data_IF_189590181638
#
_entry.id   IF_189590181638
#
_cell.length_a   1.000
_cell.length_b   1.000
_cell.length_c   1.000
_cell.angle_alpha   90.00
_cell.angle_beta   90.00
_cell.angle_gamma   90.00
#
_symmetry.space_group_name_H-M   'P 1'
#
loop_
_entity.id
_entity.type
_entity.pdbx_description
1 polymer ?
#
# COMPACT_ATOMS: atom_id res chain seq x y z
N UNK A 1 1.45 -47.49 37.62
CA UNK A 1 1.21 -46.46 37.34
C UNK A 1 1.09 -45.99 36.01
N UNK A 2 -0.06 -45.88 35.38
CA UNK A 2 -0.29 -46.48 34.40
C UNK A 2 -0.07 -44.86 33.23
N UNK A 3 0.56 -44.51 33.13
CA UNK A 3 0.93 -42.81 32.18
C UNK A 3 -0.54 -42.62 31.34
N UNK A 4 -1.03 -42.00 32.62
CA UNK A 4 -2.29 -41.23 32.07
C UNK A 4 -1.39 -39.98 31.08
N UNK A 5 -1.60 -40.02 29.61
CA UNK A 5 -1.52 -39.48 28.67
C UNK A 5 -2.33 -37.83 29.02
N UNK A 6 -1.74 -36.64 29.23
CA UNK A 6 -2.45 -35.72 29.64
C UNK A 6 -2.98 -35.35 28.02
N UNK A 7 -4.30 -34.51 27.83
CA UNK A 7 -5.05 -34.08 26.98
C UNK A 7 -3.98 -33.26 26.17
N UNK A 8 -3.71 -32.47 24.90
CA UNK A 8 -3.42 -31.61 24.23
C UNK A 8 -4.65 -30.59 23.77
N UNK A 9 -4.45 -29.22 24.46
CA UNK A 9 -5.83 -28.53 24.64
C UNK A 9 -5.16 -27.78 23.67
N UNK A 10 -6.10 -27.16 22.50
CA UNK A 10 -6.29 -26.71 21.25
C UNK A 10 -7.60 -25.65 21.62
N UNK A 11 -7.26 -24.20 21.56
CA UNK A 11 -8.37 -23.40 21.57
C UNK A 11 -8.78 -22.18 20.67
N UNK A 12 -10.18 -22.39 20.05
CA UNK A 12 -10.58 -21.60 19.41
C UNK A 12 -11.65 -21.09 19.54
N UNK A 13 -11.38 -19.52 19.37
CA UNK A 13 -12.28 -18.96 19.99
C UNK A 13 -13.27 -18.07 18.63
N UNK A 14 -14.84 -18.04 19.19
CA UNK A 14 -15.61 -16.93 18.36
C UNK A 14 -16.31 -15.89 18.97
N UNK A 15 -16.05 -15.11 18.29
CA UNK A 15 -16.38 -13.74 18.89
C UNK A 15 -17.72 -13.17 18.88
N UNK A 16 -18.73 -13.99 18.17
CA UNK A 16 -19.68 -13.60 17.65
C UNK A 16 -20.87 -15.07 17.64
N UNK A 17 -22.20 -14.34 18.35
CA UNK A 17 -23.05 -15.66 19.24
C UNK A 17 -24.23 -16.33 18.06
N UNK A 18 -24.04 -15.79 16.70
CA UNK A 18 -24.57 -16.47 15.27
C UNK A 18 -24.45 -18.16 15.46
N UNK A 19 -25.90 -18.34 15.29
CA UNK A 19 -26.07 -19.71 15.08
C UNK A 19 -25.03 -20.77 13.88
N UNK A 20 -25.58 -19.75 13.13
CA UNK A 20 -24.55 -20.10 11.49
C UNK A 20 -22.92 -19.89 11.91
N UNK A 21 -22.43 -18.94 12.69
CA UNK A 21 -21.06 -19.09 13.13
C UNK A 21 -20.68 -20.01 14.23
N UNK A 22 -21.92 -20.69 14.96
CA UNK A 22 -21.30 -21.34 15.82
C UNK A 22 -21.19 -23.10 14.92
N UNK A 23 -22.18 -23.57 13.84
CA UNK A 23 -21.48 -24.02 12.94
C UNK A 23 -20.09 -24.53 12.28
N UNK A 24 -19.82 -22.91 11.75
CA UNK A 24 -18.85 -22.66 11.23
C UNK A 24 -17.36 -22.50 12.34
N UNK A 25 -17.46 -22.31 13.72
CA UNK A 25 -16.35 -22.65 14.56
C UNK A 25 -16.77 -23.84 15.12
N UNK A 26 -17.24 -24.47 14.83
CA UNK A 26 -17.46 -26.40 15.08
C UNK A 26 -16.40 -26.53 14.38
N UNK A 27 -16.56 -26.43 12.92
CA UNK A 27 -15.44 -26.41 11.82
C UNK A 27 -14.74 -26.42 12.07
N UNK A 28 -14.52 -25.06 12.42
CA UNK A 28 -12.83 -24.61 12.47
C UNK A 28 -12.57 -25.48 14.01
N UNK A 29 -12.76 -25.26 14.78
CA UNK A 29 -12.34 -26.42 16.31
C UNK A 29 -12.28 -28.08 15.75
N UNK A 30 -12.94 -28.67 14.77
CA UNK A 30 -12.40 -29.72 14.36
C UNK A 30 -11.44 -30.04 13.60
N UNK A 31 -11.66 -28.91 12.54
CA UNK A 31 -9.90 -28.98 11.78
C UNK A 31 -8.49 -28.86 12.58
N UNK A 32 -8.62 -28.15 13.03
CA UNK A 32 -7.75 -27.70 14.39
C UNK A 32 -6.92 -28.80 15.37
N UNK A 33 -8.60 -29.20 15.27
CA UNK A 33 -7.81 -30.67 16.30
C UNK A 33 -7.44 -31.80 15.78
N UNK A 34 -7.61 -31.98 14.27
CA UNK A 34 -7.33 -33.24 13.50
C UNK A 34 -5.91 -32.47 13.30
N UNK A 35 -5.88 -31.22 12.53
CA UNK A 35 -4.31 -30.81 12.30
C UNK A 35 -2.89 -31.21 13.28
N UNK A 36 -3.75 -30.55 14.59
CA UNK A 36 -2.70 -30.65 15.67
C UNK A 36 -2.42 -32.63 15.95
N UNK A 37 -3.72 -33.49 15.61
CA UNK A 37 -3.16 -34.56 15.65
C UNK A 37 -2.43 -35.23 14.90
N UNK A 38 -2.60 -34.82 13.38
CA UNK A 38 -1.74 -35.16 12.01
C UNK A 38 0.06 -34.61 12.95
N UNK A 39 -0.52 -33.36 13.37
CA UNK A 39 1.50 -33.12 13.71
C UNK A 39 2.30 -33.96 14.70
N UNK A 40 1.41 -34.84 15.49
CA UNK A 40 1.81 -35.67 16.53
C UNK A 40 2.21 -37.11 15.77
N UNK A 41 1.84 -37.01 14.72
CA UNK A 41 2.02 -38.36 13.76
C UNK A 41 0.98 -39.43 13.41
N UNK A 42 -0.48 -39.05 13.71
CA UNK A 42 -1.83 -39.55 14.49
C UNK A 42 -2.41 -39.55 12.88
N UNK A 43 -2.78 -40.63 12.07
CA UNK A 43 -3.26 -40.35 10.87
C UNK A 43 -5.14 -40.74 11.37
N UNK A 44 -5.52 -39.90 10.35
CA UNK A 44 -6.61 -39.06 10.35
C UNK A 44 -7.98 -40.53 10.76
N UNK A 45 -7.64 -41.11 10.23
CA UNK A 45 -8.49 -42.87 9.79
C UNK A 45 -8.33 -43.34 11.61
N UNK A 46 -7.67 -42.92 12.14
CA UNK A 46 -7.13 -43.35 13.62
C UNK A 46 -7.88 -41.97 14.89
N UNK A 47 -8.77 -41.36 14.43
CA UNK A 47 -8.96 -40.03 14.93
C UNK A 47 -10.97 -40.54 15.50
N UNK A 48 -11.27 -40.64 16.54
CA UNK A 48 -12.63 -40.36 16.40
C UNK A 48 -12.73 -38.68 17.06
N UNK A 49 -13.67 -38.12 16.00
CA UNK A 49 -14.23 -36.54 16.78
C UNK A 49 -15.52 -36.70 17.49
N UNK A 50 -15.50 -36.33 18.26
CA UNK A 50 -16.56 -35.75 18.71
C UNK A 50 -17.18 -34.21 19.31
N UNK A 51 -18.41 -34.11 19.11
CA UNK A 51 -19.06 -33.01 19.56
C UNK A 51 -19.42 -32.81 20.93
N UNK A 52 -19.01 -31.95 21.97
CA UNK A 52 -19.49 -31.64 22.87
C UNK A 52 -20.42 -30.37 23.32
N UNK A 53 -22.38 -30.29 23.17
CA UNK A 53 -22.99 -29.32 22.97
C UNK A 53 -22.82 -28.48 23.98
N UNK A 54 -22.78 -29.22 25.26
CA UNK A 54 -22.94 -28.56 26.83
C UNK A 54 -21.89 -27.34 27.14
N UNK A 55 -20.73 -27.80 26.45
CA UNK A 55 -19.74 -26.75 26.51
C UNK A 55 -18.15 -26.10 25.77
N UNK A 56 -19.81 -26.13 24.13
CA UNK A 56 -18.61 -25.75 23.01
C UNK A 56 -17.28 -26.30 22.70
N UNK A 57 -17.43 -27.75 22.66
CA UNK A 57 -16.25 -28.38 22.45
C UNK A 57 -16.07 -29.05 21.55
N UNK A 58 -14.76 -29.45 20.97
CA UNK A 58 -15.07 -30.74 19.78
C UNK A 58 -13.31 -30.95 20.21
N UNK A 59 -13.75 -32.47 20.42
CA UNK A 59 -12.77 -33.25 21.11
C UNK A 59 -12.16 -34.55 19.82
N UNK A 60 -11.23 -34.28 19.67
CA UNK A 60 -10.88 -35.82 18.67
C UNK A 60 -9.82 -36.68 19.52
N UNK A 61 -9.87 -37.76 19.38
CA UNK A 61 -9.32 -38.69 20.47
C UNK A 61 -8.92 -40.06 19.47
N UNK A 62 -7.56 -40.24 19.52
CA UNK A 62 -6.80 -40.87 19.15
C UNK A 62 -6.64 -42.74 20.01
N UNK A 63 -6.42 -43.69 18.74
CA UNK A 63 -6.48 -45.06 19.31
C UNK A 63 -5.48 -45.15 20.22
N UNK A 64 -4.63 -44.41 20.58
CA UNK A 64 -3.50 -44.80 21.38
C UNK A 64 -4.00 -43.77 22.77
N UNK A 65 -4.90 -43.67 22.75
CA UNK A 65 -5.60 -42.55 24.30
C UNK A 65 -5.34 -41.38 24.27
N UNK A 66 -4.58 -40.64 23.33
CA UNK A 66 -4.41 -39.01 23.37
C UNK A 66 -5.84 -38.68 23.28
N UNK A 67 -5.85 -37.57 23.50
CA UNK A 67 -7.33 -36.61 23.33
C UNK A 67 -6.74 -35.09 23.29
N UNK A 68 -7.28 -34.62 22.12
CA UNK A 68 -7.13 -33.55 21.50
C UNK A 68 -8.44 -32.74 20.95
N UNK A 69 -8.40 -31.29 22.64
CA UNK A 69 -10.28 -30.60 23.03
C UNK A 69 -9.69 -29.24 22.65
N UNK A 70 -10.56 -28.69 21.04
CA UNK A 70 -10.90 -27.45 20.52
C UNK A 70 -11.93 -27.45 21.30
N UNK A 71 -11.67 -26.02 22.69
CA UNK A 71 -13.03 -25.35 23.32
C UNK A 71 -12.90 -24.00 22.28
N UNK A 72 -14.76 -23.92 21.73
CA UNK A 72 -15.22 -22.96 21.49
C UNK A 72 -16.02 -22.12 22.21
N UNK A 73 -14.79 -20.60 22.53
CA UNK A 73 -15.84 -20.09 23.57
C UNK A 73 -16.62 -18.88 22.94
N UNK A 74 -18.12 -18.76 22.97
CA UNK A 74 -18.88 -17.61 22.44
C UNK A 74 -19.20 -16.67 23.75
N UNK A 75 -18.86 -15.67 24.14
CA UNK A 75 -18.77 -14.80 25.41
C UNK A 75 -18.74 -13.47 24.70
N UNK A 76 -19.67 -12.54 24.17
CA UNK A 76 -19.51 -11.24 23.78
C UNK A 76 -19.18 -9.79 24.37
N UNK A 77 -19.06 -9.90 25.82
CA UNK A 77 -19.11 -9.37 26.70
C UNK A 77 -17.51 -9.46 27.59
N UNK A 78 -16.55 -9.89 26.95
CA UNK A 78 -15.69 -10.39 27.72
C UNK A 78 -14.37 -10.51 26.93
N UNK A 79 -13.47 -9.17 27.05
CA UNK A 79 -12.12 -8.59 26.84
C UNK A 79 -11.08 -9.51 27.04
N UNK A 80 -10.77 -9.89 26.05
CA UNK A 80 -9.06 -10.55 25.71
C UNK A 80 -8.30 -10.60 26.78
N UNK A 81 -8.19 -9.36 27.20
CA UNK A 81 -7.47 -9.14 28.27
C UNK A 81 -7.53 -9.58 29.23
N UNK A 82 -8.73 -9.61 29.72
CA UNK A 82 -9.51 -10.16 31.24
C UNK A 82 -9.52 -11.66 31.55
N UNK A 83 -8.84 -12.39 30.45
CA UNK A 83 -8.56 -13.43 30.59
C UNK A 83 -7.14 -13.95 30.81
N UNK A 84 -6.10 -13.00 31.07
CA UNK A 84 -4.71 -12.81 31.15
C UNK A 84 -4.44 -12.98 32.71
N UNK A 85 -5.69 -12.98 33.66
CA UNK A 85 -5.25 -12.74 35.19
C UNK A 85 -6.32 -14.48 35.74
N UNK A 86 -6.60 -15.46 34.52
CA UNK A 86 -6.98 -16.18 34.87
C UNK A 86 -7.11 -17.37 34.49
N UNK A 87 -5.79 -17.39 33.36
CA UNK A 87 -4.70 -18.60 33.18
C UNK A 87 -3.85 -18.44 33.81
N UNK A 88 -3.52 -19.85 34.87
CA UNK A 88 -2.45 -19.70 35.49
C UNK A 88 -0.98 -19.76 34.53
N UNK A 89 -0.46 -18.69 35.23
CA UNK A 89 0.58 -18.58 33.65
C UNK A 89 1.85 -19.61 34.12
N UNK A 90 1.78 -20.61 35.15
CA UNK A 90 2.58 -21.56 35.75
C UNK A 90 1.92 -22.62 34.81
N UNK A 91 0.53 -22.65 34.84
CA UNK A 91 0.03 -23.91 34.14
C UNK A 91 0.48 -23.56 32.05
N UNK A 92 0.01 -22.24 31.55
CA UNK A 92 0.55 -21.95 30.10
C UNK A 92 1.87 -22.45 29.74
N UNK A 93 2.90 -21.85 30.47
CA UNK A 93 4.48 -22.38 30.82
C UNK A 93 4.48 -23.47 30.65
N UNK A 94 4.18 -24.22 31.11
CA UNK A 94 4.24 -26.16 31.12
C UNK A 94 3.59 -26.13 29.95
N UNK A 95 2.44 -26.49 29.22
CA UNK A 95 1.95 -26.53 28.25
C UNK A 95 2.79 -26.33 27.49
N UNK A 96 3.10 -24.94 26.96
CA UNK A 96 4.29 -24.59 26.10
C UNK A 96 5.55 -25.36 26.27
N UNK A 97 5.84 -25.97 27.30
CA UNK A 97 7.43 -26.55 27.68
C UNK A 97 7.02 -27.73 27.33
N UNK A 98 5.94 -28.71 26.95
CA UNK A 98 5.51 -29.87 26.51
C UNK A 98 5.11 -29.93 25.18
N UNK A 99 4.90 -28.72 24.13
CA UNK A 99 5.09 -28.84 23.05
C UNK A 99 3.62 -28.50 22.00
N UNK A 100 2.62 -28.33 23.60
CA UNK A 100 1.42 -27.74 22.96
C UNK A 100 0.97 -26.41 22.36
N UNK A 101 0.77 -25.95 21.54
CA UNK A 101 0.61 -24.80 20.14
C UNK A 101 -0.70 -23.87 20.63
N UNK A 102 -0.76 -22.85 20.96
CA UNK A 102 -1.68 -22.56 21.09
C UNK A 102 -2.43 -20.94 20.10
N UNK A 103 -2.89 -21.01 19.30
CA UNK A 103 -3.57 -20.15 18.94
C UNK A 103 -5.13 -19.53 18.88
N UNK A 104 -4.76 -17.90 19.11
CA UNK A 104 -5.66 -16.85 19.33
C UNK A 104 -5.71 -16.44 17.89
N UNK A 105 -7.35 -16.35 17.59
CA UNK A 105 -8.14 -15.42 16.68
C UNK A 105 -8.06 -14.26 17.41
N UNK A 106 -8.17 -13.47 17.53
CA UNK A 106 -8.75 -12.00 17.90
C UNK A 106 -8.14 -11.35 19.20
N UNK A 107 -6.94 -11.35 19.16
CA UNK A 107 -5.87 -10.80 20.34
C UNK A 107 -4.94 -10.28 19.74
N UNK A 108 -4.64 -8.59 20.13
CA UNK A 108 -3.66 -7.93 19.04
C UNK A 108 -2.69 -8.05 19.12
N UNK A 109 -1.81 -7.52 17.90
CA UNK A 109 -0.32 -7.94 17.05
C UNK A 109 0.33 -8.19 17.82
N UNK A 110 0.77 -7.98 19.13
CA UNK A 110 1.55 -8.19 20.46
C UNK A 110 2.46 -9.47 20.97
N UNK A 111 1.95 -10.79 20.19
CA UNK A 111 1.88 -11.84 21.00
C UNK A 111 2.84 -12.53 20.07
N UNK A 112 2.75 -12.55 19.14
CA UNK A 112 4.06 -13.42 17.57
C UNK A 112 5.05 -12.11 17.03
N UNK A 113 5.16 -11.56 18.42
CA UNK A 113 6.68 -10.21 17.62
C UNK A 113 7.62 -10.86 18.23
N UNK A 114 8.15 -12.18 18.11
CA UNK A 114 9.39 -12.43 18.67
C UNK A 114 10.33 -13.30 17.90
N UNK A 115 9.51 -13.72 16.69
CA UNK A 115 10.08 -14.07 15.19
C UNK A 115 9.92 -13.59 13.72
N UNK A 116 9.03 -12.48 13.85
CA UNK A 116 9.15 -11.67 12.45
C UNK A 116 9.93 -10.76 12.56
N UNK A 117 10.87 -10.69 11.93
CA UNK A 117 12.01 -9.86 11.66
C UNK A 117 11.78 -8.30 11.47
N UNK A 118 11.12 -7.33 13.03
CA UNK A 118 10.31 -6.08 12.47
C UNK A 118 10.11 -4.93 10.93
N UNK A 119 11.21 -5.59 9.96
CA UNK A 119 11.69 -5.21 8.85
C UNK A 119 10.35 -5.74 8.02
N UNK A 120 10.08 -6.66 8.73
CA UNK A 120 8.52 -7.42 7.63
C UNK A 120 7.30 -6.69 7.53
N UNK A 121 7.44 -5.67 9.02
CA UNK A 121 5.76 -4.77 9.17
C UNK A 121 6.04 -3.61 8.82
N UNK A 122 4.48 -3.33 8.53
CA UNK A 122 4.08 -1.78 7.76
C UNK A 122 3.44 -1.00 9.05
N UNK A 123 4.41 0.12 9.26
CA UNK A 123 3.75 1.27 10.57
C UNK A 123 1.93 0.97 10.61
N UNK A 124 1.54 0.68 12.17
CA UNK A 124 0.44 0.61 11.83
C UNK A 124 -0.34 -0.58 11.20
N UNK A 125 0.03 -1.88 10.84
CA UNK A 125 -0.23 -3.04 10.15
C UNK A 125 0.18 -3.91 10.76
N UNK A 126 0.14 -5.11 11.89
CA UNK A 126 0.54 -6.32 12.38
C UNK A 126 0.42 -7.33 11.14
N UNK A 127 0.20 -6.84 9.85
CA UNK A 127 0.17 -8.00 8.74
C UNK A 127 1.87 -8.51 7.77
N UNK A 128 2.39 -9.46 8.04
CA UNK A 128 3.66 -9.56 7.30
C UNK A 128 3.32 -9.62 5.53
N UNK A 129 4.45 -8.98 4.97
CA UNK A 129 3.91 -8.69 3.73
C UNK A 129 3.56 -10.07 2.57
N UNK A 130 4.19 -10.67 2.59
CA UNK A 130 3.22 -12.14 2.45
C UNK A 130 1.68 -12.76 2.07
N UNK A 131 0.97 -11.98 3.35
CA UNK A 131 0.12 -11.92 3.50
C UNK A 131 -1.05 -10.60 2.94
N UNK A 132 -0.07 -9.50 2.94
CA UNK A 132 -0.55 -8.22 2.20
C UNK A 132 -0.96 -7.73 0.76
N UNK A 133 -1.24 -9.02 0.27
CA UNK A 133 -1.22 -10.21 -1.53
C UNK A 133 -2.75 -10.44 -1.04
N UNK A 134 -4.30 -10.22 -1.89
CA UNK A 134 -4.95 -10.70 -2.01
C UNK A 134 -4.74 -12.45 -2.15
N UNK A 135 -5.38 -13.06 -1.38
CA UNK A 135 -5.49 -14.43 -1.55
C UNK A 135 -5.97 -14.78 -3.07
N UNK A 136 -6.36 -16.40 -3.49
CA UNK A 136 -6.81 -16.24 -4.24
C UNK A 136 -8.03 -16.37 -4.46
N UNK A 137 -9.13 -16.52 -3.00
CA UNK A 137 -10.27 -16.24 -3.52
C UNK A 137 -11.19 -14.86 -3.56
N UNK A 138 -9.96 -13.60 -3.04
CA UNK A 138 -10.08 -12.58 -3.36
C UNK A 138 -9.96 -12.30 -4.35
N UNK A 139 -8.47 -12.40 -5.35
CA UNK A 139 -8.51 -11.97 -6.34
C UNK A 139 -9.45 -12.51 -7.39
N UNK A 140 -10.05 -13.66 -7.02
CA UNK A 140 -11.12 -14.00 -7.63
C UNK A 140 -12.39 -12.94 -8.12
N UNK A 141 -12.41 -12.94 -6.87
CA UNK A 141 -13.71 -11.61 -6.28
C UNK A 141 -13.38 -10.53 -7.17
N UNK A 142 -12.00 -9.87 -7.66
CA UNK A 142 -11.66 -8.87 -7.98
C UNK A 142 -11.84 -9.12 -9.51
N UNK A 143 -11.09 -10.36 -10.11
CA UNK A 143 -11.77 -10.94 -11.73
C UNK A 143 -12.94 -10.66 -11.88
N UNK A 144 -14.37 -11.57 -10.90
CA UNK A 144 -15.57 -11.25 -11.06
C UNK A 144 -15.97 -10.00 -11.28
N UNK A 145 -15.63 -9.02 -10.38
CA UNK A 145 -16.31 -7.78 -10.45
C UNK A 145 -15.64 -6.83 -11.74
N UNK A 146 -14.89 -6.72 -12.00
CA UNK A 146 -13.98 -5.99 -13.16
C UNK A 146 -14.29 -6.98 -14.71
N UNK A 147 -14.65 -7.83 -14.87
CA UNK A 147 -14.90 -8.13 -15.76
C UNK A 147 -16.28 -8.37 -16.75
N UNK A 148 -16.46 -7.10 -17.36
CA UNK A 148 -17.17 -6.19 -18.55
C UNK A 148 -18.33 -7.57 -18.95
N UNK A 149 -16.93 -8.94 -19.09
CA UNK A 149 -18.43 -9.78 -20.15
C UNK A 149 -18.91 -10.77 -19.14
N UNK A 150 -19.08 -10.63 -17.98
CA UNK A 150 -19.75 -11.26 -16.66
C UNK A 150 -20.87 -10.45 -17.08
N UNK A 151 -22.09 -11.02 -15.97
CA UNK A 151 -23.46 -10.53 -15.85
C UNK A 151 -23.47 -9.96 -15.02
N UNK A 152 -24.00 -8.39 -14.35
CA UNK A 152 -24.43 -7.64 -13.35
C UNK A 152 -24.93 -8.66 -12.18
N UNK A 153 -25.49 -9.78 -12.41
CA UNK A 153 -25.72 -10.67 -11.20
C UNK A 153 -24.37 -11.17 -10.61
N UNK A 154 -23.72 -11.87 -11.71
CA UNK A 154 -22.33 -12.49 -10.99
C UNK A 154 -21.55 -11.20 -10.52
N UNK A 155 -21.33 -9.98 -11.21
CA UNK A 155 -20.70 -9.12 -10.70
C UNK A 155 -21.53 -8.56 -8.63
N UNK A 156 -22.93 -8.79 -8.87
CA UNK A 156 -22.92 -8.19 -8.01
C UNK A 156 -22.74 -9.26 -6.67
N UNK A 157 -23.25 -10.35 -7.16
CA UNK A 157 -22.45 -11.76 -6.51
C UNK A 157 -20.85 -11.91 -5.38
N UNK A 158 -20.26 -11.40 -6.59
CA UNK A 158 -18.53 -10.84 -6.47
C UNK A 158 -18.78 -9.77 -5.52
N UNK A 159 -19.62 -8.58 -5.39
CA UNK A 159 -19.44 -7.64 -4.50
C UNK A 159 -19.87 -8.12 -3.59
N UNK A 160 -21.34 -8.76 -2.89
CA UNK A 160 -21.49 -9.18 -1.63
C UNK A 160 -20.31 -10.11 -1.25
N UNK A 161 -19.11 -10.91 -1.90
CA UNK A 161 -18.17 -11.33 -0.88
C UNK A 161 -17.12 -10.35 -0.39
N UNK A 162 -17.28 -9.21 -0.98
CA UNK A 162 -16.35 -8.28 0.33
C UNK A 162 -17.00 -8.25 1.56
N UNK A 163 -18.19 -8.19 1.76
CA UNK A 163 -18.92 -7.83 3.01
C UNK A 163 -18.86 -9.12 4.18
N UNK A 164 -18.94 -10.54 3.08
CA UNK A 164 -19.40 -11.86 3.85
C UNK A 164 -17.85 -11.64 4.61
N UNK A 165 -16.77 -11.06 3.90
CA UNK A 165 -15.60 -11.53 4.28
C UNK A 165 -15.17 -10.63 5.82
N UNK A 166 -15.94 -9.57 5.90
CA UNK A 166 -15.51 -8.33 7.17
C UNK A 166 -14.56 -7.87 7.32
N UNK A 167 -14.32 -6.99 7.91
CA UNK A 167 -12.66 -6.19 8.23
C UNK A 167 -11.94 -5.39 7.01
N UNK A 168 -10.62 -5.82 6.29
CA UNK A 168 -9.93 -5.25 5.62
C UNK A 168 -10.42 -5.49 4.10
N UNK A 169 -11.04 -6.81 3.75
CA UNK A 169 -12.35 -6.47 2.82
C UNK A 169 -13.33 -6.23 2.19
N UNK A 170 -13.87 -5.80 3.46
CA UNK A 170 -15.07 -4.99 2.85
C UNK A 170 -14.66 -3.55 3.03
N UNK A 171 -13.65 -3.02 3.88
CA UNK A 171 -13.41 -1.64 3.56
C UNK A 171 -13.02 -1.62 2.00
N UNK A 172 -12.06 -2.94 1.64
CA UNK A 172 -12.28 -2.93 0.22
C UNK A 172 -13.06 -2.25 -0.98
N UNK A 173 -14.24 -3.28 -0.64
CA UNK A 173 -15.19 -2.96 -1.05
C UNK A 173 -15.79 -1.42 -1.19
N UNK A 174 -16.17 -1.07 0.25
CA UNK A 174 -16.83 0.53 0.18
C UNK A 174 -15.70 1.55 -0.72
N UNK A 175 -14.52 1.62 -0.13
CA UNK A 175 -13.41 2.26 -0.87
C UNK A 175 -13.33 2.27 -2.28
N UNK A 176 -14.01 1.52 -3.13
CA UNK A 176 -13.84 1.21 -4.19
C UNK A 176 -15.41 1.55 -4.93
N UNK A 177 -16.20 1.68 -4.12
CA UNK A 177 -17.68 2.65 -4.42
C UNK A 177 -17.45 4.53 -4.16
N UNK A 178 -16.71 4.16 -3.36
CA UNK A 178 -16.45 6.04 -2.37
C UNK A 178 -15.52 6.57 -3.24
N UNK A 179 -14.77 5.53 -4.09
CA UNK A 179 -13.32 6.22 -4.87
C UNK A 179 -13.89 7.19 -5.89
N UNK A 180 -13.38 8.54 -6.31
CA UNK A 180 -13.91 8.97 -7.64
C UNK A 180 -13.12 8.30 -8.60
N UNK A 181 -13.72 7.62 -9.82
CA UNK A 181 -13.42 7.13 -10.88
C UNK A 181 -13.79 6.80 -12.27
N UNK A 182 -13.15 6.31 -13.30
CA UNK A 182 -14.11 6.43 -14.38
C UNK A 182 -15.34 4.88 -14.43
N UNK A 183 -14.89 4.45 -13.09
CA UNK A 183 -16.32 3.31 -13.04
C UNK A 183 -17.17 3.28 -11.98
N UNK A 184 -17.09 4.34 -11.05
CA UNK A 184 -17.86 4.91 -10.29
C UNK A 184 -19.24 4.12 -9.80
N UNK A 185 -20.02 4.81 -11.48
CA UNK A 185 -21.28 4.36 -11.23
C UNK A 185 -21.63 3.57 -11.89
N UNK A 186 -20.82 2.56 -12.59
CA UNK A 186 -20.88 1.12 -12.78
C UNK A 186 -20.91 0.47 -11.58
N UNK A 187 -19.79 0.70 -10.87
CA UNK A 187 -19.49 -0.11 -9.45
C UNK A 187 -20.75 0.04 -8.66
N UNK A 188 -21.09 0.92 -8.38
CA UNK A 188 -22.54 1.89 -7.75
C UNK A 188 -23.47 0.84 -8.22
N UNK A 189 -23.70 0.96 -9.38
CA UNK A 189 -24.95 0.18 -10.36
C UNK A 189 -24.71 -1.35 -9.76
N UNK A 190 -23.57 -1.69 -9.66
CA UNK A 190 -23.49 -3.13 -9.33
C UNK A 190 -23.92 -3.78 -7.85
N UNK A 191 -23.22 -2.64 -7.01
CA UNK A 191 -23.41 -2.74 -5.46
C UNK A 191 -25.12 -2.79 -5.23
N UNK A 192 -25.71 -1.92 -5.54
CA UNK A 192 -27.22 -1.74 -5.62
C UNK A 192 -28.21 -2.84 -6.05
N UNK A 193 -27.60 -3.74 -6.98
CA UNK A 193 -27.85 -5.06 -7.42
C UNK A 193 -27.99 -6.51 -6.33
N UNK A 194 -26.88 -6.01 -5.13
CA UNK A 194 -26.53 -6.68 -4.62
C UNK A 194 -27.45 -7.22 -3.22
N UNK A 195 -27.98 -8.38 -3.22
CA UNK A 195 -28.71 -9.18 -2.26
C UNK A 195 -28.73 -8.68 -0.82
N UNK A 196 -27.45 -8.56 -0.50
CA UNK A 196 -27.41 -8.30 0.87
C UNK A 196 -27.76 -6.77 1.69
N UNK A 197 -28.75 -6.07 2.12
CA UNK A 197 -28.67 -4.56 2.50
C UNK A 197 -27.48 -4.42 3.85
N UNK A 198 -25.88 -5.23 2.91
CA UNK A 198 -24.94 -4.69 3.37
C UNK A 198 -24.62 -3.34 3.61
N UNK A 199 -24.72 -2.74 4.83
CA UNK A 199 -24.32 -1.30 4.79
C UNK A 199 -23.22 -1.51 5.19
N UNK A 200 -22.14 -1.34 4.02
CA UNK A 200 -20.54 -1.09 3.76
C UNK A 200 -20.87 0.09 5.36
N UNK A 201 -20.16 -0.19 6.68
CA UNK A 201 -19.96 0.56 7.16
C UNK A 201 -18.68 1.28 6.55
N UNK A 202 -19.23 2.73 6.15
CA UNK A 202 -17.64 3.03 5.74
C UNK A 202 -16.71 4.09 6.54
N UNK A 203 -17.27 3.38 8.20
CA UNK A 203 -16.20 3.40 8.93
C UNK A 203 -14.61 2.88 9.01
N UNK A 204 -13.66 2.76 8.64
CA UNK A 204 -12.73 1.71 9.58
C UNK A 204 -12.62 1.24 10.69
N UNK A 205 -12.39 0.13 10.69
CA UNK A 205 -12.90 -0.30 12.35
C UNK A 205 -11.36 -0.39 13.01
N UNK A 206 -10.19 -0.60 12.10
CA UNK A 206 -9.22 -0.13 12.44
C UNK A 206 -8.03 0.48 11.65
N UNK A 207 -7.18 1.34 11.82
CA UNK A 207 -5.86 1.66 10.88
C UNK A 207 -5.19 0.32 10.13
N UNK A 208 -5.16 -0.40 10.84
CA UNK A 208 -4.69 -1.55 9.98
C UNK A 208 -5.54 -2.63 9.16
N UNK A 209 -6.74 -2.28 9.07
CA UNK A 209 -7.73 -3.01 8.38
C UNK A 209 -7.76 -1.83 7.05
N UNK A 210 -7.44 -0.59 7.22
CA UNK A 210 -7.48 0.20 5.98
C UNK A 210 -6.25 -0.04 5.25
N UNK A 211 -4.81 -0.02 5.81
CA UNK A 211 -3.68 0.36 5.33
C UNK A 211 -3.54 -1.73 3.96
N UNK A 212 -4.43 -3.01 5.08
CA UNK A 212 -4.46 -3.98 4.58
C UNK A 212 -5.22 -4.06 3.01
N UNK A 213 -6.23 -3.08 3.56
CA UNK A 213 -7.60 -2.93 2.68
C UNK A 213 -6.58 -2.34 0.80
N UNK A 214 -5.95 -1.14 1.44
CA UNK A 214 -5.63 -0.10 -0.03
C UNK A 214 -4.22 -1.03 -0.22
N UNK A 215 -3.52 -2.38 0.77
CA UNK A 215 -3.04 -3.27 -0.51
C UNK A 215 -3.44 -4.23 -1.34
N UNK A 216 -4.90 -4.92 -1.13
CA UNK A 216 -5.73 -5.73 -1.79
C UNK A 216 -5.46 -5.24 -2.82
N UNK A 217 -6.29 -3.52 -2.57
CA UNK A 217 -6.58 -3.21 -3.75
C UNK A 217 -5.46 -2.96 -5.06
N UNK A 218 -4.24 -2.67 -4.10
CA UNK A 218 -2.94 -2.20 -5.36
C UNK A 218 -2.15 -3.66 -5.94
N UNK A 219 -2.15 -4.87 -4.85
CA UNK A 219 -1.70 -5.69 -5.59
C UNK A 219 -2.82 -6.73 -6.50
N UNK A 220 -4.20 -6.24 -6.68
CA UNK A 220 -5.11 -7.20 -7.40
C UNK A 220 -4.74 -6.61 -9.05
N UNK A 221 -4.24 -7.93 -9.92
CA UNK A 221 -4.22 -7.61 -11.14
C UNK A 221 -5.33 -7.49 -11.69
N UNK A 222 -6.72 -8.05 -11.28
CA UNK A 222 -8.05 -7.27 -12.17
C UNK A 222 -8.57 -6.08 -11.24
N UNK A 223 -8.08 -5.56 -10.64
CA UNK A 223 -8.39 -3.94 -10.38
C UNK A 223 -7.80 -3.27 -11.23
N UNK A 224 -8.44 -2.47 -11.96
CA UNK A 224 -8.22 -1.27 -13.41
C UNK A 224 -7.01 -0.34 -12.72
N UNK A 225 -6.05 -0.51 -12.96
CA UNK A 225 -5.12 0.57 -13.57
C UNK A 225 -4.91 2.05 -12.28
N UNK A 226 -6.03 2.34 -12.68
CA UNK A 226 -6.53 3.66 -12.06
C UNK A 226 -6.52 3.76 -10.65
N UNK A 227 -7.91 2.49 -10.09
CA UNK A 227 -7.80 2.12 -8.82
C UNK A 227 -6.70 1.33 -8.45
N UNK A 228 -6.03 0.95 -8.52
CA UNK A 228 -4.96 0.32 -7.97
C UNK A 228 -3.84 1.35 -8.09
N UNK A 229 -3.79 2.55 -8.81
CA UNK A 229 -2.65 3.77 -8.22
C UNK A 229 -3.04 4.69 -7.21
N UNK A 230 -4.52 4.81 -7.08
CA UNK A 230 -4.83 5.55 -6.27
C UNK A 230 -5.23 4.75 -4.72
N UNK A 231 -5.49 3.55 -4.68
CA UNK A 231 -4.77 2.52 -3.30
C UNK A 231 -3.93 2.84 -3.11
N UNK A 232 -2.80 3.07 -4.22
CA UNK A 232 -1.09 2.72 -3.84
C UNK A 232 -0.94 4.50 -3.27
N UNK A 233 -1.39 5.62 -4.13
CA UNK A 233 -1.15 6.90 -3.52
C UNK A 233 -1.97 7.03 -1.84
N UNK A 234 -3.20 6.23 -1.49
CA UNK A 234 -3.71 6.44 0.00
C UNK A 234 -2.46 5.51 0.47
N UNK A 235 -2.35 4.46 0.52
CA UNK A 235 -1.01 3.88 1.02
C UNK A 235 -0.01 4.50 1.70
N UNK A 236 0.77 5.19 0.68
CA UNK A 236 1.79 6.17 1.16
C UNK A 236 1.54 7.22 2.20
N UNK A 237 -0.29 7.89 1.41
CA UNK A 237 -0.60 8.70 2.60
C UNK A 237 -1.06 8.10 3.74
N UNK A 238 -1.32 7.14 4.32
CA UNK A 238 -1.38 6.55 5.37
C UNK A 238 -0.45 5.79 6.38
N UNK A 239 1.12 5.90 5.14
CA UNK A 239 2.36 4.98 5.83
C UNK A 239 3.61 5.66 5.49
N UNK A 240 3.58 6.83 4.94
CA UNK A 240 4.86 7.87 4.17
C UNK A 240 5.44 6.68 3.65
N UNK A 241 7.30 6.81 3.79
CA UNK A 241 7.68 6.04 3.22
C UNK A 241 7.52 4.00 3.12
N UNK A 242 7.07 4.08 4.27
CA UNK A 242 6.77 2.33 4.02
C UNK A 242 5.65 2.00 3.38
N UNK A 243 4.87 2.82 3.03
CA UNK A 243 3.68 2.69 2.16
C UNK A 243 4.28 3.13 0.76
N UNK A 244 5.34 3.53 0.39
CA UNK A 244 6.30 3.68 -1.12
C UNK A 244 6.42 2.65 -1.07
N UNK A 245 6.93 2.20 -0.09
CA UNK A 245 8.46 0.67 -0.07
C UNK A 245 6.67 -0.09 -0.54
N UNK A 246 5.99 -0.60 0.23
CA UNK A 246 5.13 -1.43 -0.39
C UNK A 246 3.85 -1.07 -1.16
N UNK A 247 3.91 0.20 -1.68
CA UNK A 247 3.33 0.31 -2.63
C UNK A 247 4.01 -0.23 -4.44
N UNK A 248 5.12 0.34 -3.56
CA UNK A 248 6.60 0.06 -5.11
C UNK A 248 6.99 -1.62 -4.99
N UNK A 249 6.81 -2.39 -3.79
CA UNK A 249 6.48 -3.75 -3.85
C UNK A 249 5.36 -4.15 -4.76
N UNK A 250 4.53 -3.64 -4.48
CA UNK A 250 2.93 -4.03 -4.91
C UNK A 250 2.48 -3.69 -6.72
N UNK A 251 3.02 -2.85 -6.84
CA UNK A 251 2.11 -2.45 -8.40
C UNK A 251 3.39 -3.30 -9.17
N UNK A 252 2.67 -3.34 -10.36
CA UNK A 252 3.55 -3.66 -11.90
C UNK A 252 5.16 -2.80 -11.30
N UNK A 253 5.93 -3.77 -12.04
CA UNK A 253 7.26 -3.01 -12.38
C UNK A 253 7.51 -2.37 -13.34
N UNK A 254 6.54 -1.87 -13.74
CA UNK A 254 6.08 -0.77 -15.24
C UNK A 254 6.75 0.31 -14.87
N UNK A 255 6.07 1.20 -16.47
CA UNK A 255 7.03 2.50 -16.10
C UNK A 255 5.83 3.30 -15.07
N UNK A 256 6.46 4.28 -14.46
CA UNK A 256 5.87 4.76 -12.97
C UNK A 256 5.65 6.26 -13.79
N UNK A 257 5.55 6.51 -15.45
CA UNK A 257 5.52 7.53 -16.14
C UNK A 257 4.51 8.22 -15.93
N UNK A 258 3.14 7.20 -15.40
CA UNK A 258 1.83 7.53 -15.40
C UNK A 258 1.88 8.73 -13.94
N UNK A 259 2.51 8.49 -13.41
CA UNK A 259 2.62 9.52 -11.94
C UNK A 259 2.99 11.10 -11.99
N UNK A 260 3.31 11.17 -13.39
CA UNK A 260 3.72 12.88 -14.04
C UNK A 260 2.07 13.24 -14.46
N UNK A 261 1.21 12.16 -15.15
CA UNK A 261 0.30 12.93 -15.76
C UNK A 261 -0.89 13.19 -14.35
N UNK A 262 -0.89 12.06 -13.20
CA UNK A 262 -1.64 11.72 -12.15
C UNK A 262 -1.60 13.20 -11.40
N UNK A 263 0.14 13.47 -11.36
CA UNK A 263 0.27 14.50 -10.58
C UNK A 263 -0.01 15.88 -11.16
N UNK A 264 -0.70 16.55 -12.58
CA UNK A 264 -0.72 17.43 -13.46
C UNK A 264 -2.49 17.47 -13.11
N UNK A 265 -2.73 16.51 -13.44
CA UNK A 265 -4.77 16.19 -13.31
C UNK A 265 -5.12 16.43 -11.81
N UNK A 266 -4.39 15.69 -10.95
CA UNK A 266 -5.31 14.76 -9.91
C UNK A 266 -4.19 15.15 -8.60
N UNK A 267 -5.28 15.58 -7.87
CA UNK A 267 -4.07 15.97 -5.93
C UNK A 267 -3.49 14.86 -5.51
N UNK A 268 -4.63 13.94 -5.58
CA UNK A 268 -3.88 12.75 -4.64
C UNK A 268 -2.71 12.45 -4.93
N UNK A 269 -2.01 12.45 -6.09
CA UNK A 269 -0.74 12.02 -6.50
C UNK A 269 0.22 12.63 -5.43
N UNK A 270 -0.02 13.64 -5.14
CA UNK A 270 1.28 14.63 -4.70
C UNK A 270 2.29 13.71 -3.49
N UNK A 271 1.56 13.25 -2.50
CA UNK A 271 2.51 12.34 -1.71
C UNK A 271 3.05 11.38 -2.01
N UNK A 272 2.52 10.72 -2.72
CA UNK A 272 3.32 9.24 -3.92
C UNK A 272 4.65 10.30 -4.79
N UNK A 273 4.29 11.00 -5.60
CA UNK A 273 5.43 12.03 -5.75
C UNK A 273 6.21 12.04 -5.56
N UNK A 274 6.14 13.19 -3.94
CA UNK A 274 7.34 13.57 -2.95
C UNK A 274 8.20 12.28 -2.93
N UNK A 275 7.48 10.76 -2.55
CA UNK A 275 8.33 10.03 -2.23
C UNK A 275 8.99 8.94 -3.33
N UNK A 276 8.33 9.26 -4.27
CA UNK A 276 9.23 8.88 -5.77
C UNK A 276 10.25 9.83 -6.07
N UNK A 277 10.25 11.52 -5.80
CA UNK A 277 11.49 12.16 -6.38
C UNK A 277 12.50 11.74 -5.60
N UNK A 278 12.13 11.17 -4.52
CA UNK A 278 13.31 10.88 -3.36
C UNK A 278 14.22 9.12 -3.66
N UNK A 279 13.45 8.88 -4.40
CA UNK A 279 13.62 7.25 -4.98
C UNK A 279 15.07 7.44 -6.29
N UNK A 280 15.87 7.23 -5.41
CA UNK A 280 17.53 7.00 -6.35
C UNK A 280 16.86 5.44 -7.61
N UNK A 281 16.56 4.67 -7.10
CA UNK A 281 16.07 3.81 -7.62
C UNK A 281 16.05 3.44 -9.01
N UNK A 282 14.35 5.10 -8.81
CA UNK A 282 13.92 4.96 -10.43
C UNK A 282 14.67 5.52 -11.16
N UNK A 283 14.41 5.39 -12.47
CA UNK A 283 14.68 5.92 -13.67
C UNK A 283 14.86 7.85 -13.54
N UNK A 284 16.15 8.13 -14.03
CA UNK A 284 16.09 9.92 -13.59
C UNK A 284 15.18 10.48 -14.92
N UNK A 285 15.13 9.84 -15.85
CA UNK A 285 14.08 10.90 -16.87
C UNK A 285 12.83 10.91 -16.19
N UNK A 286 12.38 9.52 -15.77
CA UNK A 286 10.82 9.46 -15.07
C UNK A 286 10.79 10.18 -14.17
N UNK A 287 11.88 10.72 -12.66
CA UNK A 287 11.74 11.25 -11.86
C UNK A 287 11.72 13.11 -12.30
N UNK A 288 12.58 13.43 -12.84
CA UNK A 288 12.45 14.69 -13.64
C UNK A 288 11.00 14.78 -14.55
N UNK A 289 10.75 13.96 -15.09
CA UNK A 289 8.82 14.15 -15.99
C UNK A 289 8.10 14.68 -14.79
N UNK A 290 8.19 13.65 -13.66
CA UNK A 290 7.52 13.90 -12.54
C UNK A 290 7.58 15.53 -11.47
N UNK A 291 8.70 15.59 -11.59
CA UNK A 291 9.19 16.72 -10.88
C UNK A 291 9.03 17.87 -11.58
N UNK A 292 8.82 18.18 -12.53
CA UNK A 292 8.40 19.55 -13.66
C UNK A 292 6.84 19.56 -13.55
N UNK A 293 6.15 17.79 -13.15
CA UNK A 293 4.73 18.33 -13.53
C UNK A 293 4.48 18.71 -11.99
N UNK A 294 5.14 18.24 -10.75
CA UNK A 294 4.99 18.52 -9.26
C UNK A 294 5.47 19.89 -9.22
N UNK A 295 6.29 20.41 -9.66
CA UNK A 295 7.09 22.05 -9.27
C UNK A 295 5.85 22.77 -10.45
N UNK A 296 5.35 22.60 -11.18
CA UNK A 296 3.81 23.10 -12.39
C UNK A 296 2.83 23.35 -11.25
N UNK A 297 2.59 21.93 -10.19
CA UNK A 297 0.88 21.85 -10.85
C UNK A 297 0.65 21.68 -8.84
N UNK A 298 1.53 21.44 -7.99
CA UNK A 298 1.56 20.94 -6.27
C UNK A 298 1.26 21.86 -5.69
N UNK A 299 0.40 21.65 -4.94
CA UNK A 299 -0.33 22.75 -3.64
C UNK A 299 0.45 23.93 -3.15
N UNK A 300 1.41 22.99 -2.17
CA UNK A 300 2.22 23.08 -1.64
C UNK A 300 3.51 24.20 -2.00
N UNK A 301 3.71 25.64 -1.90
CA UNK A 301 4.41 26.44 -2.75
C UNK A 301 6.07 25.87 -1.96
N UNK A 302 6.18 24.89 -1.21
CA UNK A 302 7.31 24.05 -0.79
C UNK A 302 7.99 23.37 -1.85
N UNK A 303 9.13 23.39 -2.24
CA UNK A 303 10.23 22.39 -3.46
C UNK A 303 10.17 21.57 -2.47
N UNK A 304 10.38 20.19 -2.66
CA UNK A 304 11.43 19.30 -1.71
C UNK A 304 12.55 19.18 -2.11
N UNK A 305 13.84 19.37 -1.20
CA UNK A 305 14.93 19.12 -1.62
C UNK A 305 15.64 18.31 -3.03
N UNK A 306 14.91 16.95 -2.99
CA UNK A 306 14.83 16.26 -3.93
C UNK A 306 14.52 16.45 -5.30
N UNK A 307 14.27 17.36 -5.66
CA UNK A 307 13.95 18.17 -6.82
C UNK A 307 14.65 19.25 -6.84
N UNK A 308 15.64 19.96 -6.08
CA UNK A 308 16.30 20.77 -6.45
C UNK A 308 17.73 20.05 -7.00
N UNK A 309 18.05 18.77 -5.87
CA UNK A 309 19.13 17.46 -6.37
C UNK A 309 18.87 17.74 -8.32
N UNK A 310 17.88 17.40 -8.64
CA UNK A 310 17.81 16.90 -9.71
C UNK A 310 17.87 17.98 -11.08
N UNK A 311 17.79 19.23 -10.74
CA UNK A 311 18.11 20.10 -11.57
C UNK A 311 19.77 20.94 -11.54
N UNK A 312 20.27 19.97 -10.73
CA UNK A 312 21.85 20.31 -10.56
C UNK A 312 22.14 18.82 -11.06
N UNK A 313 21.65 18.09 -11.49
CA UNK A 313 21.78 16.70 -11.58
C UNK A 313 23.07 16.85 -13.27
N UNK A 314 23.79 16.68 -13.22
CA UNK A 314 24.77 16.24 -14.79
C UNK A 314 24.82 15.15 -15.46
N UNK A 315 23.69 14.54 -14.90
CA UNK A 315 23.02 12.95 -15.19
C UNK A 315 21.87 12.88 -16.36
N UNK A 316 21.01 14.50 -15.65
CA UNK A 316 19.80 15.18 -16.42
C UNK A 316 20.20 15.56 -18.16
N UNK A 317 19.13 15.33 -19.29
CA UNK A 317 19.27 15.85 -20.23
C UNK A 317 19.30 17.34 -20.16
N UNK A 318 19.90 17.90 -20.36
CA UNK A 318 19.86 19.40 -20.72
C UNK A 318 18.29 19.91 -21.11
N UNK A 319 17.47 19.28 -21.45
CA UNK A 319 15.90 19.67 -21.78
C UNK A 319 15.31 19.82 -20.27
N UNK A 320 15.65 18.77 -20.32
CA UNK A 320 14.78 18.18 -18.95
C UNK A 320 15.00 19.38 -17.68
N UNK A 321 16.80 19.76 -17.62
CA UNK A 321 16.92 20.09 -16.34
C UNK A 321 16.86 21.95 -16.82
N UNK A 322 16.49 22.51 -18.06
CA UNK A 322 16.21 23.62 -18.51
C UNK A 322 14.34 23.98 -18.09
N UNK A 323 13.62 22.99 -18.24
CA UNK A 323 12.05 22.85 -18.46
C UNK A 323 12.08 22.72 -17.16
N UNK A 324 12.78 22.18 -15.91
CA UNK A 324 12.45 22.23 -14.24
C UNK A 324 12.80 23.34 -13.66
N UNK A 325 13.94 24.55 -14.25
CA UNK A 325 14.17 25.48 -13.34
C UNK A 325 13.23 26.77 -14.07
N UNK A 326 12.84 26.40 -15.44
CA UNK A 326 11.92 27.34 -15.63
C UNK A 326 10.17 27.19 -15.53
N UNK A 327 10.38 25.95 -14.75
CA UNK A 327 8.76 25.83 -13.94
C UNK A 327 8.81 26.30 -12.64
N UNK A 328 9.83 25.90 -11.95
CA UNK A 328 10.55 26.57 -10.67
C UNK A 328 10.32 28.27 -10.73
N UNK A 329 11.12 28.51 -11.97
CA UNK A 329 11.43 30.37 -11.71
C UNK A 329 9.37 30.85 -12.04
N UNK A 330 8.84 29.81 -12.20
CA UNK A 330 6.92 30.24 -12.27
C UNK A 330 6.43 30.26 -11.37
N UNK A 331 7.38 29.48 -10.21
CA UNK A 331 6.70 28.64 -8.91
C UNK A 331 6.97 29.61 -7.68
N UNK A 332 8.32 29.90 -7.67
CA UNK A 332 9.75 30.97 -6.75
C UNK A 332 10.50 31.54 -7.93
N UNK A 333 10.25 32.56 -8.01
CA UNK A 333 10.46 33.16 -9.30
C UNK A 333 12.37 33.62 -8.49
N UNK A 334 12.34 33.78 -7.26
CA UNK A 334 14.06 33.77 -6.25
C UNK A 334 15.00 32.92 -6.45
N UNK A 335 14.19 31.58 -6.37
CA UNK A 335 15.04 30.06 -6.22
C UNK A 335 15.35 29.72 -7.90
N UNK A 336 14.12 30.16 -8.74
CA UNK A 336 14.71 29.98 -9.72
C UNK A 336 15.62 30.86 -10.52
N UNK A 337 15.56 31.79 -10.48
CA UNK A 337 16.40 32.85 -10.42
C UNK A 337 18.03 32.44 -10.62
N UNK A 338 18.45 31.58 -9.50
CA UNK A 338 19.25 30.83 -8.59
C UNK A 338 19.63 30.03 -9.62
N UNK A 339 18.91 29.14 -10.05
CA UNK A 339 18.97 27.78 -11.11
C UNK A 339 19.03 28.31 -12.08
N UNK A 340 18.42 29.28 -12.97
CA UNK A 340 18.62 29.87 -14.23
C UNK A 340 19.85 30.12 -14.66
N UNK A 341 20.84 31.42 -13.52
CA UNK A 341 21.90 31.94 -14.02
C UNK A 341 23.01 30.69 -13.79
N UNK A 342 22.92 29.54 -12.93
CA UNK A 342 23.32 28.52 -12.62
C UNK A 342 23.60 27.51 -14.26
N UNK A 343 22.63 27.52 -14.70
CA UNK A 343 22.40 26.63 -15.99
C UNK A 343 23.34 27.03 -17.18
N UNK A 344 23.11 28.83 -17.16
CA UNK A 344 23.47 30.12 -18.25
C UNK A 344 25.22 29.73 -18.05
N UNK A 345 25.55 29.27 -16.92
CA UNK A 345 27.15 29.30 -16.74
C UNK A 345 27.32 27.39 -17.08
N UNK A 346 26.78 26.54 -16.72
CA UNK A 346 26.78 25.17 -16.79
C UNK A 346 27.47 24.53 -18.48
N UNK A 347 28.80 24.66 -18.34
CA UNK A 347 29.27 23.86 -19.18
C UNK A 347 29.26 22.66 -19.93
N UNK A 348 28.34 21.66 -19.10
CA UNK A 348 27.73 20.50 -19.60
C UNK A 348 26.63 20.63 -20.50
N UNK A 349 25.87 21.63 -20.61
CA UNK A 349 24.73 21.94 -21.26
C UNK A 349 24.63 22.00 -22.57
N UNK A 350 23.79 21.53 -23.58
CA UNK A 350 24.37 21.71 -24.98
C UNK A 350 23.60 23.69 -24.19
N UNK A 351 24.52 24.25 -25.89
CA UNK A 351 25.05 25.52 -25.74
C UNK A 351 23.51 26.41 -25.97
N UNK A 352 22.48 25.63 -27.14
CA UNK A 352 21.52 26.76 -27.01
C UNK A 352 20.87 26.52 -25.43
N UNK A 353 20.42 25.47 -25.02
CA UNK A 353 19.75 25.47 -23.35
C UNK A 353 20.69 26.44 -22.70
N UNK A 354 21.54 26.80 -23.11
CA UNK A 354 22.71 28.19 -21.91
C UNK A 354 22.18 29.23 -22.43
N UNK A 355 21.90 29.86 -23.23
CA UNK A 355 21.59 30.63 -24.03
C UNK A 355 19.62 30.81 -23.49
N UNK A 356 19.17 29.97 -23.87
CA UNK A 356 17.81 29.70 -23.41
C UNK A 356 17.64 30.08 -21.53
N UNK A 357 18.27 29.20 -20.98
CA UNK A 357 18.41 29.53 -18.98
C UNK A 357 18.49 31.31 -18.99
N UNK A 358 19.44 31.67 -19.94
CA UNK A 358 19.92 33.14 -19.69
C UNK A 358 18.86 34.55 -20.22
N UNK A 359 17.90 33.73 -21.83
CA UNK A 359 16.94 34.30 -21.36
C UNK A 359 15.43 34.66 -20.98
N UNK A 360 15.45 32.71 -20.28
CA UNK A 360 14.38 33.20 -18.91
C UNK A 360 15.20 33.87 -17.92
N UNK A 361 16.03 34.22 -17.51
CA UNK A 361 16.54 34.86 -16.91
C UNK A 361 16.36 36.28 -16.46
N UNK A 362 16.50 36.95 -18.05
CA UNK A 362 16.42 37.95 -18.29
C UNK A 362 15.04 38.70 -18.25
N UNK A 363 14.12 37.57 -18.43
CA UNK A 363 12.43 38.27 -17.90
C UNK A 363 12.61 37.97 -16.48
N UNK A 364 13.11 37.33 -15.42
CA UNK A 364 12.72 37.34 -14.36
C UNK A 364 13.65 38.58 -13.48
N UNK A 365 14.75 38.73 -14.33
CA UNK A 365 15.95 39.48 -13.78
C UNK A 365 16.63 40.34 -14.93
N UNK A 366 16.23 41.60 -15.05
CA UNK A 366 17.18 42.22 -16.58
C UNK A 366 18.42 42.61 -16.46
N UNK A 367 18.95 42.44 -15.23
CA UNK A 367 20.46 42.88 -14.90
C UNK A 367 21.18 41.71 -15.60
N UNK A 368 20.81 40.56 -14.31
CA UNK A 368 21.59 39.57 -14.35
C UNK A 368 21.34 38.25 -15.21
N UNK A 369 20.41 38.46 -16.34
CA UNK A 369 20.16 38.00 -17.21
C UNK A 369 21.27 38.71 -18.23
N UNK A 370 21.16 39.95 -18.62
CA UNK A 370 21.73 40.57 -19.43
C UNK A 370 23.35 40.52 -19.47
N UNK A 371 23.83 40.21 -17.76
CA UNK A 371 25.16 40.05 -17.40
C UNK A 371 25.53 38.42 -18.16
N UNK A 372 24.90 37.59 -17.99
CA UNK A 372 24.72 36.14 -18.02
C UNK A 372 24.38 35.93 -19.99
N UNK A 373 23.72 36.73 -20.54
CA UNK A 373 24.01 37.34 -22.28
C UNK A 373 24.86 37.66 -22.78
N UNK A 374 25.90 38.67 -22.36
CA UNK A 374 26.95 39.15 -22.52
C UNK A 374 28.53 38.30 -22.47
N UNK A 375 28.12 37.40 -20.91
CA UNK A 375 29.41 36.76 -20.93
C UNK A 375 29.28 35.28 -21.76
N UNK A 376 27.74 34.62 -22.15
CA UNK A 376 27.50 33.74 -23.35
C UNK A 376 28.34 34.60 -25.16
N UNK A 377 27.81 35.62 -25.09
CA UNK A 377 28.51 36.38 -26.41
C UNK A 377 30.09 36.29 -26.64
N UNK A 378 30.78 36.08 -25.17
CA UNK A 378 32.02 36.42 -25.29
C UNK A 378 32.68 34.92 -25.13
N UNK A 379 31.89 33.95 -24.80
CA UNK A 379 32.37 32.68 -24.50
C UNK A 379 32.81 31.97 -25.85
N UNK A 380 34.01 31.83 -26.02
CA UNK A 380 34.54 30.74 -26.83
C UNK A 380 34.32 29.44 -27.10
N UNK A 381 33.92 28.74 -26.07
CA UNK A 381 33.39 27.84 -25.89
C UNK A 381 32.15 27.39 -26.64
N UNK A 382 31.37 28.31 -26.87
CA UNK A 382 29.88 28.44 -27.93
C UNK A 382 30.15 28.53 -29.42
N UNK A 383 29.61 27.48 -29.84
CA UNK A 383 29.68 27.80 -31.30
C UNK A 383 29.02 29.33 -32.00
N UNK A 384 29.68 29.64 -33.21
CA UNK A 384 29.32 30.70 -33.77
C UNK A 384 27.86 31.24 -33.20
N UNK A 385 27.04 29.90 -33.83
CA UNK A 385 25.49 30.19 -33.85
C UNK A 385 24.75 30.89 -32.42
N UNK A 386 25.21 29.95 -31.93
CA UNK A 386 24.63 30.23 -30.23
C UNK A 386 25.56 31.97 -29.45
N UNK A 387 26.44 32.08 -30.36
CA UNK A 387 27.09 33.51 -29.87
C UNK A 387 26.31 34.53 -30.15
N UNK A 388 25.83 34.16 -31.51
CA UNK A 388 25.23 35.25 -32.18
C UNK A 388 23.38 35.28 -31.87
N UNK A 389 23.38 33.75 -31.45
CA UNK A 389 21.59 33.87 -30.76
C UNK A 389 21.87 35.42 -29.50
N UNK A 390 22.81 34.89 -28.51
CA UNK A 390 23.21 35.22 -27.00
C UNK A 390 23.27 36.96 -27.05
N UNK A 391 23.59 37.25 -28.76
CA UNK A 391 24.01 38.56 -29.25
C UNK A 391 22.37 39.09 -29.45
N UNK A 392 21.62 38.86 -30.13
CA UNK A 392 20.65 38.96 -30.59
C UNK A 392 19.77 38.64 -29.53
N UNK A 393 19.63 38.45 -28.38
CA UNK A 393 18.44 38.25 -27.45
C UNK A 393 18.52 39.25 -26.16
N UNK A 394 20.43 39.82 -26.55
CA UNK A 394 21.01 41.01 -25.67
C UNK A 394 20.13 42.19 -25.88
N UNK A 395 20.06 41.91 -27.25
CA UNK A 395 19.87 43.89 -28.20
C UNK A 395 18.50 43.46 -28.21
N UNK A 396 17.54 42.66 -27.73
CA UNK A 396 15.85 42.58 -28.00
C UNK A 396 15.71 43.02 -26.67
N UNK A 397 16.00 42.79 -25.65
CA UNK A 397 16.01 43.42 -24.29
C UNK A 397 16.12 44.80 -24.09
#
# INVERSE_FOLDING_TARGET
MSDVSMPVAVIAISTDANEDHWAQATWHAEVAAVEAAKADGIPEDQLTVSHQRSGGGVVASSSDGRTYIALVITDPAVSPASYGDRIDPARYLRARAQGVSVFFEGAPANAIADDLEADDLLPGCAVPAMRRVPDRALADTYAQLFDSKRSDVVRAAAFDAFAVRSGATALAGSWLLETPSSHQDDLRKIASLSIGNARYDTSPTTRSDHILAMCYVTAAKAVPAELSRRAAAELVSLCLDAGYQEARRLLPKGDWSWLAVAVREETWAFHLALEFLSDLTTPLSTRMKVAIEFVTHAPSPVVPPSVDELVRSPKASSTDRLSLATAWAKRDPKAGQLHLDALARDHTLQQLHRVQAAEHLLRLNPDAGSSALAALTDDRRLSPAARELASRSLQGS
#
